data_IF_573716039030
#
_entry.id   IF_573716039030
#
_cell.length_a   1.000
_cell.length_b   1.000
_cell.length_c   1.000
_cell.angle_alpha   90.00
_cell.angle_beta   90.00
_cell.angle_gamma   90.00
#
_symmetry.space_group_name_H-M   'P 1'
#
loop_
_entity.id
_entity.type
_entity.pdbx_description
1 polymer ?
#
# COMPACT_ATOMS: atom_id res chain seq x y z
N UNK A 1 28.94 44.11 -15.66
CA UNK A 1 29.15 42.73 -13.96
C UNK A 1 27.38 42.69 -13.14
N UNK A 2 26.92 41.27 -14.00
CA UNK A 2 25.57 41.06 -13.32
C UNK A 2 26.11 40.19 -12.54
N UNK A 3 25.55 40.83 -11.17
CA UNK A 3 25.59 40.33 -9.71
C UNK A 3 25.05 38.73 -9.54
N UNK A 4 24.93 37.52 -9.25
CA UNK A 4 24.28 36.65 -9.04
C UNK A 4 23.81 36.79 -7.68
N UNK A 5 22.70 36.23 -7.38
CA UNK A 5 21.69 35.53 -6.63
C UNK A 5 22.26 34.55 -6.39
N UNK A 6 23.09 34.58 -5.29
CA UNK A 6 23.19 33.07 -4.75
C UNK A 6 22.09 32.87 -4.02
N UNK A 7 21.45 31.71 -4.27
CA UNK A 7 20.14 31.11 -3.23
C UNK A 7 21.08 31.24 -1.44
N UNK A 8 20.32 32.09 -0.60
CA UNK A 8 21.09 31.84 0.69
C UNK A 8 20.39 30.30 1.20
N UNK A 9 21.38 29.93 1.94
CA UNK A 9 21.37 28.60 2.22
C UNK A 9 20.45 28.39 3.37
N UNK A 10 19.08 28.49 3.44
CA UNK A 10 18.61 28.42 4.58
C UNK A 10 18.13 26.81 5.51
N UNK A 11 19.09 26.89 6.64
CA UNK A 11 19.04 25.71 7.43
C UNK A 11 17.78 25.21 7.99
N UNK A 12 17.73 23.87 7.89
CA UNK A 12 16.62 23.34 7.69
C UNK A 12 16.30 23.15 9.09
N UNK A 13 14.85 23.85 9.11
CA UNK A 13 13.88 23.58 10.93
C UNK A 13 13.09 22.64 10.56
N UNK A 14 13.57 21.77 11.79
CA UNK A 14 12.48 20.39 11.82
C UNK A 14 11.02 21.21 12.90
N UNK A 15 10.51 20.27 11.89
CA UNK A 15 8.78 21.12 12.15
C UNK A 15 8.24 20.83 12.91
N UNK A 16 8.83 18.87 13.31
CA UNK A 16 8.62 17.82 14.10
C UNK A 16 9.22 17.00 14.48
N UNK A 17 9.78 17.23 16.09
CA UNK A 17 10.39 15.58 16.14
C UNK A 17 9.45 14.37 15.86
N UNK A 18 10.03 13.47 15.31
CA UNK A 18 9.40 12.45 15.11
C UNK A 18 9.46 11.03 16.06
N UNK A 19 8.25 11.14 16.78
CA UNK A 19 8.46 10.02 18.22
C UNK A 19 8.34 8.53 17.92
N UNK A 20 8.62 7.54 18.21
CA UNK A 20 8.48 6.26 18.45
C UNK A 20 7.70 5.59 19.05
N UNK A 21 5.87 5.10 18.29
CA UNK A 21 5.37 4.76 18.86
C UNK A 21 5.32 3.30 19.00
N UNK A 22 5.76 2.50 18.04
CA UNK A 22 5.81 1.05 17.96
C UNK A 22 6.96 0.83 17.06
N UNK A 23 7.87 -0.53 17.78
CA UNK A 23 9.05 -1.09 16.99
C UNK A 23 8.35 -2.62 16.18
N UNK A 24 8.62 -3.13 15.69
CA UNK A 24 7.58 -4.31 15.15
C UNK A 24 8.85 -5.11 14.30
N UNK A 25 9.09 -6.24 14.82
CA UNK A 25 10.36 -7.21 13.83
C UNK A 25 9.47 -7.36 12.32
N UNK A 26 10.18 -7.26 11.19
CA UNK A 26 9.60 -7.54 10.01
C UNK A 26 10.46 -8.68 9.40
N UNK A 27 10.61 -9.82 8.99
CA UNK A 27 11.65 -10.66 8.27
C UNK A 27 11.10 -10.14 6.96
N UNK A 28 12.01 -9.13 6.03
CA UNK A 28 12.45 -8.43 4.63
C UNK A 28 12.34 -7.17 4.99
N UNK A 29 11.20 -6.74 3.92
CA UNK A 29 11.27 -4.95 3.40
C UNK A 29 9.62 -4.65 4.24
N UNK A 30 9.78 -3.59 4.26
CA UNK A 30 8.16 -2.71 4.11
C UNK A 30 8.20 -1.59 2.77
N UNK A 31 7.02 -2.44 2.05
CA UNK A 31 6.73 -1.41 0.76
C UNK A 31 5.80 -0.59 1.25
N UNK A 32 5.97 0.88 0.99
CA UNK A 32 4.84 1.65 1.42
C UNK A 32 4.51 2.54 -0.08
N UNK A 33 3.37 2.95 -0.08
CA UNK A 33 3.14 4.16 -1.48
C UNK A 33 3.70 5.32 -0.76
N UNK A 34 3.80 6.34 -1.78
CA UNK A 34 4.33 7.78 -1.82
C UNK A 34 3.90 8.62 -1.07
N UNK A 35 2.35 8.40 -1.05
CA UNK A 35 1.35 8.81 0.29
C UNK A 35 1.09 8.12 1.49
N UNK A 36 2.18 8.53 2.00
CA UNK A 36 2.46 8.11 3.69
C UNK A 36 1.08 8.20 4.15
N UNK A 37 0.60 9.42 4.01
CA UNK A 37 -0.58 9.31 4.99
C UNK A 37 -1.59 9.04 5.10
N UNK A 38 -1.94 8.23 3.98
CA UNK A 38 -3.28 7.78 3.66
C UNK A 38 -3.34 6.41 4.58
N UNK A 39 -1.92 5.68 4.56
CA UNK A 39 -2.16 4.23 4.76
C UNK A 39 -2.14 3.57 6.68
N UNK A 40 -2.17 4.79 7.42
CA UNK A 40 -2.47 4.63 8.77
C UNK A 40 -3.97 4.85 8.34
N UNK A 41 -5.32 4.03 9.14
CA UNK A 41 -6.18 4.21 9.76
C UNK A 41 -6.77 5.54 10.27
N UNK A 42 -8.01 6.23 10.28
CA UNK A 42 -8.44 7.27 10.31
C UNK A 42 -8.15 7.53 12.19
N UNK A 43 -8.57 6.25 12.71
CA UNK A 43 -8.76 6.15 13.96
C UNK A 43 -6.97 6.36 14.82
N UNK A 44 -6.20 6.18 13.97
CA UNK A 44 -4.41 5.72 14.03
C UNK A 44 -4.22 4.31 14.37
N UNK A 45 -5.08 3.09 14.53
CA UNK A 45 -4.64 1.83 14.94
C UNK A 45 -4.65 0.94 14.16
N UNK A 46 -4.42 1.37 12.81
CA UNK A 46 -3.51 0.08 12.26
C UNK A 46 -3.23 0.94 10.39
N UNK A 47 -1.98 0.52 10.35
CA UNK A 47 -1.07 0.06 9.47
C UNK A 47 -1.59 -0.43 7.92
N UNK A 48 -1.75 0.15 6.79
CA UNK A 48 -1.62 -1.01 5.85
C UNK A 48 -0.56 -0.70 4.69
N UNK A 49 0.06 -2.50 5.01
CA UNK A 49 1.38 -2.20 4.17
C UNK A 49 1.64 -3.50 3.40
N UNK A 50 2.43 -3.62 2.55
CA UNK A 50 3.29 -4.50 1.89
C UNK A 50 4.26 -5.40 2.05
N UNK A 51 4.30 -6.48 2.99
CA UNK A 51 5.74 -6.65 3.50
C UNK A 51 6.36 -8.15 2.12
N UNK A 52 7.78 -7.81 1.78
CA UNK A 52 8.08 -9.03 0.73
C UNK A 52 9.41 -9.43 1.35
N UNK A 53 9.43 -10.65 1.80
CA UNK A 53 10.73 -11.78 1.32
C UNK A 53 10.93 -12.62 0.93
N UNK A 54 11.95 -13.90 1.61
CA UNK A 54 12.32 -14.54 0.80
C UNK A 54 11.23 -15.42 0.17
N UNK A 55 10.60 -15.70 0.33
CA UNK A 55 8.92 -16.77 -0.26
C UNK A 55 8.09 -15.90 -0.77
N UNK A 56 8.28 -14.56 -0.39
CA UNK A 56 6.78 -13.98 -1.39
C UNK A 56 6.79 -12.66 -1.00
N UNK A 57 4.97 -12.15 -1.69
CA UNK A 57 5.11 -10.88 -1.46
C UNK A 57 3.31 -10.47 -0.38
N UNK A 58 3.22 -10.40 0.21
CA UNK A 58 2.38 -10.11 1.64
C UNK A 58 1.43 -8.72 1.98
N UNK A 59 0.64 -8.45 1.73
CA UNK A 59 -0.38 -7.51 1.96
C UNK A 59 -0.93 -7.93 3.19
N UNK A 60 -0.59 -6.45 4.14
CA UNK A 60 -1.68 -6.84 5.45
C UNK A 60 -1.76 -5.57 6.02
N UNK A 61 -2.57 -5.88 6.77
CA UNK A 61 -3.03 -4.95 8.14
C UNK A 61 -2.17 -4.94 9.41
N UNK A 62 -1.23 -3.76 9.52
CA UNK A 62 -0.53 -3.70 10.62
C UNK A 62 -0.86 -2.94 12.12
N UNK A 63 -1.29 -3.53 13.40
CA UNK A 63 -1.33 -3.11 14.27
C UNK A 63 -0.33 -2.05 14.76
N UNK A 64 -1.13 -0.58 15.12
CA UNK A 64 0.38 0.21 15.99
C UNK A 64 -0.21 0.48 17.14
N UNK A 65 -1.16 -0.24 18.28
CA UNK A 65 -1.25 0.08 19.52
C UNK A 65 -1.41 -1.08 20.44
N UNK A 66 -0.87 -2.24 19.96
CA UNK A 66 -1.39 -3.08 20.65
C UNK A 66 -0.13 -2.98 21.79
N UNK A 67 -0.35 -3.21 23.30
CA UNK A 67 0.70 -3.86 24.37
C UNK A 67 1.08 -5.24 24.38
N UNK A 68 0.41 -5.74 23.73
CA UNK A 68 0.43 -7.43 23.81
C UNK A 68 1.28 -7.81 22.44
N UNK A 69 2.44 -8.41 22.83
CA UNK A 69 3.64 -8.93 21.56
C UNK A 69 2.91 -10.24 20.71
N UNK A 70 2.12 -10.80 22.15
CA UNK A 70 1.22 -12.56 20.98
C UNK A 70 0.08 -11.71 19.87
N UNK A 71 -0.55 -10.57 20.14
CA UNK A 71 -1.10 -9.84 19.22
C UNK A 71 -0.82 -9.28 18.40
N UNK A 72 -0.21 -8.91 18.16
CA UNK A 72 0.85 -7.72 17.17
C UNK A 72 0.77 -8.24 15.73
N UNK A 73 0.40 -9.42 15.10
CA UNK A 73 0.65 -10.16 14.13
C UNK A 73 0.20 -9.58 13.07
N UNK A 74 0.73 -9.38 12.28
CA UNK A 74 0.32 -8.71 10.74
C UNK A 74 -1.42 -9.26 10.47
N UNK A 75 -2.21 -8.71 10.67
CA UNK A 75 -3.56 -9.35 9.66
C UNK A 75 -3.62 -9.82 8.44
N UNK A 76 -3.77 -11.03 7.82
CA UNK A 76 -3.19 -11.09 6.59
C UNK A 76 -4.07 -10.53 5.84
N UNK A 77 -4.55 -9.76 4.34
CA UNK A 77 -5.17 -9.80 3.24
C UNK A 77 -5.04 -10.26 2.15
N UNK A 78 -4.08 -10.18 1.70
CA UNK A 78 -3.28 -11.48 0.42
C UNK A 78 -1.90 -11.14 0.43
N UNK A 79 -1.55 -12.96 -0.71
CA UNK A 79 -0.66 -13.11 -0.55
C UNK A 79 0.18 -13.51 -1.74
N UNK A 80 1.09 -13.44 -2.32
CA UNK A 80 1.85 -13.80 -3.92
C UNK A 80 3.02 -14.43 -3.40
N UNK A 81 2.84 -16.19 -4.32
CA UNK A 81 3.90 -16.68 -3.83
C UNK A 81 5.45 -16.09 -4.66
N UNK A 82 6.57 -16.32 -4.00
CA UNK A 82 7.63 -16.01 -4.95
C UNK A 82 8.13 -16.69 -6.24
N UNK A 83 7.08 -17.85 -6.38
CA UNK A 83 7.34 -18.48 -7.73
C UNK A 83 6.82 -17.75 -8.60
N UNK A 84 5.24 -17.01 -8.45
CA UNK A 84 4.66 -16.28 -9.26
C UNK A 84 5.61 -15.26 -9.54
N UNK A 85 6.06 -14.20 -8.60
CA UNK A 85 6.94 -12.87 -8.77
C UNK A 85 8.13 -13.00 -9.73
N UNK A 86 8.56 -14.50 -9.53
CA UNK A 86 9.74 -14.71 -10.61
C UNK A 86 8.78 -14.95 -12.32
N UNK A 87 7.94 -15.75 -12.04
CA UNK A 87 7.41 -15.44 -13.82
C UNK A 87 6.58 -14.23 -13.88
N UNK A 88 6.46 -13.49 -13.22
CA UNK A 88 5.84 -12.75 -13.51
C UNK A 88 5.96 -10.68 -13.21
N UNK A 89 5.29 -10.23 -13.76
CA UNK A 89 5.30 -8.70 -13.16
C UNK A 89 3.84 -8.71 -12.36
N UNK A 90 4.47 -8.56 -10.97
CA UNK A 90 2.55 -8.45 -10.04
C UNK A 90 3.13 -7.23 -9.39
N UNK A 91 2.53 -6.38 -8.46
CA UNK A 91 2.99 -6.21 -7.18
C UNK A 91 1.45 -5.38 -6.37
N UNK A 92 1.49 -5.68 -4.87
CA UNK A 92 0.37 -4.94 -4.70
C UNK A 92 0.46 -3.39 -3.95
N UNK A 93 -0.36 -2.71 -4.40
CA UNK A 93 0.00 -1.32 -4.25
C UNK A 93 -1.04 -0.74 -3.10
N UNK A 94 -0.63 -0.41 -1.83
CA UNK A 94 -1.49 0.11 -0.72
C UNK A 94 -2.24 1.56 -1.30
N UNK A 95 -3.31 1.34 -1.21
CA UNK A 95 -3.77 2.91 -1.64
C UNK A 95 -3.69 3.99 -0.50
N UNK A 96 -5.08 3.53 0.75
CA UNK A 96 -5.17 4.01 1.76
C UNK A 96 -6.67 3.81 2.05
N UNK A 97 -6.82 4.14 3.59
CA UNK A 97 -8.55 4.19 3.97
C UNK A 97 -8.82 5.32 4.10
N UNK A 98 -10.52 4.32 3.86
CA UNK A 98 -11.54 5.01 3.48
C UNK A 98 -12.53 5.37 4.86
N UNK A 99 -11.87 4.32 5.76
CA UNK A 99 -12.62 4.37 7.17
C UNK A 99 -11.92 3.73 8.12
N UNK A 100 -12.53 3.64 9.56
CA UNK A 100 -11.91 2.74 10.54
C UNK A 100 -11.59 1.21 10.47
N UNK A 101 -12.57 0.45 8.67
CA UNK A 101 -12.65 -0.92 8.56
C UNK A 101 -12.38 -0.93 7.14
N UNK A 102 -12.59 0.17 6.65
CA UNK A 102 -12.45 -0.20 5.05
C UNK A 102 -11.03 0.34 4.16
N UNK A 103 -10.64 0.24 3.53
CA UNK A 103 -9.52 0.19 2.27
C UNK A 103 -9.58 0.10 1.24
N UNK A 104 -8.68 0.51 0.57
CA UNK A 104 -8.38 0.04 -1.28
C UNK A 104 -7.12 -0.22 -1.03
N UNK A 105 -7.04 -1.25 -2.10
CA UNK A 105 -5.31 -1.11 -2.31
C UNK A 105 -5.43 -1.94 -4.46
N UNK A 106 -4.64 -1.88 -5.01
CA UNK A 106 -4.34 -2.04 -6.07
C UNK A 106 -3.57 -3.03 -6.19
N UNK A 107 -4.25 -4.19 -7.03
CA UNK A 107 -3.40 -5.42 -7.69
C UNK A 107 -2.78 -5.31 -9.36
N UNK A 108 -1.21 -4.65 -8.94
CA UNK A 108 -0.87 -4.35 -10.23
C UNK A 108 0.18 -5.28 -11.38
N UNK A 109 -0.11 -5.26 -12.59
CA UNK A 109 0.22 -6.25 -13.64
C UNK A 109 -0.23 -7.47 -13.76
N UNK A 110 0.09 -8.66 -13.30
CA UNK A 110 -0.42 -10.40 -14.50
C UNK A 110 -1.19 -10.83 -12.87
N UNK A 111 -1.98 -10.97 -12.81
CA UNK A 111 -2.86 -11.44 -11.58
C UNK A 111 -2.73 -12.92 -11.06
N UNK A 112 -2.85 -12.93 -10.36
CA UNK A 112 -2.36 -14.23 -9.92
C UNK A 112 -3.48 -15.13 -9.32
N UNK A 113 -4.69 -14.49 -8.62
CA UNK A 113 -6.05 -15.17 -8.47
C UNK A 113 -6.61 -14.12 -9.13
N UNK A 114 -8.10 -14.27 -8.01
CA UNK A 114 -9.07 -12.89 -8.19
C UNK A 114 -9.97 -13.42 -9.85
N UNK A 115 -10.79 -12.53 -10.07
CA UNK A 115 -12.13 -12.63 -11.08
C UNK A 115 -11.44 -12.32 -12.39
N UNK A 116 -9.95 -11.55 -12.44
CA UNK A 116 -8.90 -11.52 -13.63
C UNK A 116 -7.67 -12.53 -13.55
N UNK A 117 -7.87 -13.36 -13.28
CA UNK A 117 -6.70 -14.61 -13.36
C UNK A 117 -6.26 -14.88 -14.54
N UNK A 118 -4.73 -14.31 -14.20
CA UNK A 118 -3.86 -14.48 -16.00
C UNK A 118 -4.14 -13.45 -16.85
N UNK A 119 -4.88 -12.32 -16.73
CA UNK A 119 -5.06 -11.04 -17.26
C UNK A 119 -3.94 -10.06 -16.51
N UNK A 120 -3.64 -9.43 -17.35
CA UNK A 120 -2.66 -8.10 -17.12
C UNK A 120 -3.63 -6.96 -17.01
N UNK A 121 -3.49 -5.98 -16.19
CA UNK A 121 -3.97 -4.99 -15.63
C UNK A 121 -3.78 -4.33 -14.25
N UNK A 122 -4.69 -3.51 -14.03
CA UNK A 122 -5.00 -2.94 -12.60
C UNK A 122 -6.43 -3.38 -11.40
N UNK A 123 -6.06 -4.37 -10.71
CA UNK A 123 -7.74 -4.78 -10.02
C UNK A 123 -7.58 -3.58 -8.88
N UNK A 124 -8.75 -3.17 -9.28
CA UNK A 124 -8.89 -2.02 -7.79
C UNK A 124 -9.37 -2.61 -6.90
N UNK A 125 -9.23 -2.82 -5.82
CA UNK A 125 -9.59 -3.50 -4.37
C UNK A 125 -10.22 -2.72 -3.04
N UNK A 126 -11.28 -3.24 -3.07
CA UNK A 126 -11.81 -3.01 -1.30
C UNK A 126 -11.86 -3.78 -0.45
N UNK A 127 -10.64 -3.53 0.60
CA UNK A 127 -11.13 -4.68 1.77
C UNK A 127 -11.42 -3.81 2.53
N UNK A 128 -12.35 -4.94 3.23
CA UNK A 128 -13.31 -5.13 4.77
C UNK A 128 -12.53 -5.53 6.10
N UNK A 129 -12.19 -4.61 7.44
CA UNK A 129 -11.80 -5.55 7.83
C UNK A 129 -12.75 -5.69 9.49
N UNK A 130 -13.05 -6.91 9.69
CA UNK A 130 -14.07 -6.84 10.58
C UNK A 130 -12.60 -7.07 12.40
N UNK A 131 -12.75 -5.82 12.97
CA UNK A 131 -11.81 -5.77 13.81
C UNK A 131 -12.14 -6.66 15.35
N UNK A 132 -13.38 -7.28 15.07
CA UNK A 132 -13.63 -8.48 15.99
C UNK A 132 -13.20 -9.77 15.85
N UNK A 133 -13.15 -9.82 14.51
CA UNK A 133 -12.61 -11.45 14.31
C UNK A 133 -11.38 -11.40 13.58
N UNK A 134 -10.42 -10.36 13.76
CA UNK A 134 -9.52 -10.23 13.21
C UNK A 134 -8.71 -10.84 11.46
N UNK A 135 -9.98 -10.46 10.83
CA UNK A 135 -9.92 -10.90 9.11
C UNK A 135 -10.55 -9.88 8.32
N UNK A 136 -10.35 -9.80 7.15
CA UNK A 136 -10.49 -9.44 6.13
C UNK A 136 -11.28 -10.05 4.96
N UNK A 137 -12.19 -9.39 4.28
CA UNK A 137 -12.88 -9.52 2.57
C UNK A 137 -12.26 -8.68 2.21
N UNK A 138 -11.88 -9.60 0.78
CA UNK A 138 -11.64 -8.70 -0.30
C UNK A 138 -12.28 -8.54 -1.62
N UNK A 139 -12.73 -7.37 -1.85
CA UNK A 139 -13.71 -7.76 -3.44
C UNK A 139 -13.22 -6.33 -4.58
N UNK A 140 -13.49 -7.20 -5.29
CA UNK A 140 -12.41 -6.80 -6.97
C UNK A 140 -13.75 -5.81 -7.62
N UNK A 141 -13.76 -4.42 -7.52
CA UNK A 141 -14.12 -3.98 -7.67
C UNK A 141 -14.49 -3.28 -9.26
N UNK A 142 -12.90 -2.94 -9.22
CA UNK A 142 -12.80 -2.65 -10.73
C UNK A 142 -11.45 -3.26 -11.81
N UNK A 143 -11.35 -3.22 -13.17
CA UNK A 143 -10.23 -3.61 -13.54
C UNK A 143 -9.77 -2.85 -14.88
N UNK A 144 -8.91 -2.83 -14.49
CA UNK A 144 -8.11 -1.74 -16.23
C UNK A 144 -7.32 -2.71 -16.86
N UNK A 145 -7.36 -3.03 -18.19
CA UNK A 145 -6.37 -3.77 -18.93
C UNK A 145 -5.28 -3.13 -19.28
N UNK A 146 -3.90 -3.67 -19.14
CA UNK A 146 -2.85 -2.99 -19.50
C UNK A 146 -2.18 -3.39 -20.44
N UNK A 147 -2.14 -2.83 -21.60
CA UNK A 147 -2.11 -3.51 -23.06
C UNK A 147 -0.84 -3.91 -23.35
N UNK A 148 0.45 -2.90 -22.88
CA UNK A 148 1.16 -2.67 -23.36
C UNK A 148 2.34 -2.98 -22.19
N UNK A 149 3.82 -3.54 -21.95
CA UNK A 149 4.47 -4.23 -20.72
C UNK A 149 5.57 -2.70 -20.37
N UNK A 150 5.17 -1.78 -21.13
CA UNK A 150 5.76 -0.44 -20.31
C UNK A 150 5.20 0.85 -20.06
N UNK A 151 3.95 0.21 -20.26
CA UNK A 151 2.71 1.38 -19.42
C UNK A 151 3.14 1.75 -18.25
N UNK A 152 3.61 2.74 -17.85
CA UNK A 152 3.96 3.56 -16.88
C UNK A 152 2.61 3.65 -16.10
N UNK A 153 1.88 3.06 -14.94
CA UNK A 153 1.19 3.97 -14.32
C UNK A 153 1.71 4.42 -13.05
N UNK A 154 0.54 5.58 -13.11
CA UNK A 154 0.87 6.79 -11.69
C UNK A 154 -0.79 6.03 -10.96
N UNK A 155 -0.70 6.12 -9.70
CA UNK A 155 -2.07 6.05 -9.20
C UNK A 155 -1.71 7.24 -7.94
N UNK A 156 -2.85 7.57 -7.71
CA UNK A 156 -3.27 8.80 -6.85
C UNK A 156 -4.77 8.54 -6.43
N UNK A 157 -4.65 7.91 -4.99
CA UNK A 157 -6.04 7.81 -3.73
C UNK A 157 -6.67 9.61 -3.24
N UNK A 158 -7.78 9.96 -3.41
CA UNK A 158 -8.18 11.29 -2.86
C UNK A 158 -9.58 10.61 -1.66
N UNK A 159 -8.96 10.06 -0.58
CA UNK A 159 -9.94 9.29 0.40
C UNK A 159 -10.86 10.00 0.47
N UNK A 160 -11.01 11.42 0.70
CA UNK A 160 -11.87 12.90 0.97
C UNK A 160 -12.84 12.79 0.15
N UNK A 161 -12.45 12.47 -1.29
CA UNK A 161 -13.49 12.67 -2.31
C UNK A 161 -13.85 10.77 -2.90
N UNK A 162 -13.39 10.09 -1.85
CA UNK A 162 -13.73 8.45 -2.33
C UNK A 162 -13.67 8.48 -3.85
N UNK A 163 -11.51 8.80 -4.47
CA UNK A 163 -11.57 8.76 -5.68
C UNK A 163 -10.36 8.01 -5.88
N UNK A 164 -9.87 7.07 -6.83
CA UNK A 164 -8.67 6.97 -7.29
C UNK A 164 -8.49 7.61 -8.52
N UNK A 165 -7.12 7.82 -8.92
CA UNK A 165 -7.41 8.68 -10.31
C UNK A 165 -5.76 7.79 -11.04
N UNK A 166 -6.02 6.61 -12.46
CA UNK A 166 -5.18 6.14 -12.70
C UNK A 166 -4.47 6.98 -13.96
N UNK A 167 -3.23 7.01 -14.31
CA UNK A 167 -2.58 7.66 -15.36
C UNK A 167 -1.82 6.56 -15.68
N UNK A 168 -2.06 5.96 -16.64
CA UNK A 168 -0.96 4.95 -17.99
C UNK A 168 -0.84 5.87 -18.80
N UNK A 169 0.58 6.00 -18.90
CA UNK A 169 1.28 6.73 -19.97
C UNK A 169 1.87 5.48 -21.23
N UNK A 170 0.91 5.66 -21.88
CA UNK A 170 1.64 4.64 -23.24
C UNK A 170 2.32 5.64 -24.48
#
# INVERSE_FOLDING_TARGET
MMAGCSPQETTPVVIVEPQLIVETAVEGFIVNSDLSEHLVSPDGSYFLAVRNDGLGSYLGVFPIDVVDEEASGEIPVESVSREWLLASSFSYWPLGWTSDTEFVYAKVGWQPAGTHKGERGVALVVGRFDRNSGTVSADEEAFFELPYRDSVLRTLFLPERNQVYLNNNT
#
